data_IF_688380245230
#
_entry.id   IF_688380245230
#
_cell.length_a   1.000
_cell.length_b   1.000
_cell.length_c   1.000
_cell.angle_alpha   90.00
_cell.angle_beta   90.00
_cell.angle_gamma   90.00
#
_symmetry.space_group_name_H-M   'P 1'
#
loop_
_entity.id
_entity.type
_entity.pdbx_description
1 polymer ?
#
# COMPACT_ATOMS: atom_id res chain seq x y z
N UNK A 1 5.99 7.16 -2.75
CA UNK A 1 7.19 7.51 -1.96
C UNK A 1 8.47 8.52 -3.04
N UNK A 2 9.02 7.52 -4.31
CA UNK A 2 10.14 8.43 -4.65
C UNK A 2 9.27 9.93 -5.54
N UNK A 3 8.48 9.93 -5.66
CA UNK A 3 8.00 11.79 -6.36
C UNK A 3 7.95 12.57 -5.37
N UNK A 4 8.00 12.47 -3.70
CA UNK A 4 7.87 13.17 -2.50
C UNK A 4 8.70 13.46 -2.06
N UNK A 5 10.15 13.07 -2.47
CA UNK A 5 11.61 13.43 -2.70
C UNK A 5 11.50 14.75 -3.69
N UNK A 6 10.98 14.52 -4.39
CA UNK A 6 11.53 15.80 -5.82
C UNK A 6 11.36 17.52 -5.19
N UNK A 7 10.75 18.05 -3.76
CA UNK A 7 10.54 19.32 -3.49
C UNK A 7 11.71 19.38 -2.96
N UNK A 8 12.50 17.97 -2.03
CA UNK A 8 13.27 18.31 -1.41
C UNK A 8 15.19 18.37 -1.92
N UNK A 9 14.73 17.28 -3.18
CA UNK A 9 15.95 17.64 -3.97
C UNK A 9 16.17 18.56 -4.61
N UNK A 10 15.03 19.33 -4.89
CA UNK A 10 15.01 20.52 -5.97
C UNK A 10 15.50 21.70 -4.70
N UNK A 11 14.87 21.96 -3.64
CA UNK A 11 15.19 22.47 -2.63
C UNK A 11 17.03 22.51 -2.36
N UNK A 12 17.30 21.22 -1.96
CA UNK A 12 18.95 21.54 -1.76
C UNK A 12 19.54 21.85 -3.27
N UNK A 13 19.32 21.61 -4.61
CA UNK A 13 19.91 21.87 -4.95
C UNK A 13 19.84 23.21 -5.63
N UNK A 14 19.26 23.97 -5.63
CA UNK A 14 18.70 25.71 -5.78
C UNK A 14 19.89 26.63 -5.20
N UNK A 15 20.52 26.00 -4.15
CA UNK A 15 21.67 26.38 -3.89
C UNK A 15 22.93 26.74 -4.83
N UNK A 16 23.57 25.05 -5.40
CA UNK A 16 24.61 25.31 -5.80
C UNK A 16 24.53 25.40 -7.59
N UNK A 17 23.14 25.24 -7.72
CA UNK A 17 23.07 25.09 -8.90
C UNK A 17 22.53 27.11 -9.41
N UNK A 18 21.67 27.21 -8.60
CA UNK A 18 20.96 28.68 -8.97
C UNK A 18 21.15 30.22 -8.21
N UNK A 19 22.49 29.81 -7.39
CA UNK A 19 22.69 30.50 -5.96
C UNK A 19 22.22 31.28 -4.78
N UNK A 20 20.57 30.52 -4.71
CA UNK A 20 19.64 30.79 -4.08
C UNK A 20 20.07 30.29 -2.64
N UNK A 21 20.60 31.43 -1.57
CA UNK A 21 20.70 31.35 -0.27
C UNK A 21 19.70 30.59 0.32
N UNK A 22 19.61 29.41 0.98
CA UNK A 22 18.14 29.11 1.95
C UNK A 22 17.93 30.26 3.32
N UNK A 23 16.93 31.11 3.07
CA UNK A 23 16.51 31.38 4.32
C UNK A 23 16.34 30.50 5.60
N UNK A 24 16.17 31.32 6.83
CA UNK A 24 15.96 30.18 8.12
C UNK A 24 14.19 29.87 7.80
N UNK A 25 13.68 30.66 7.42
CA UNK A 25 11.99 30.45 7.60
C UNK A 25 12.02 28.97 6.30
N UNK A 26 12.59 29.11 5.27
CA UNK A 26 13.02 27.92 4.54
C UNK A 26 13.77 26.72 5.40
N UNK A 27 14.85 26.76 5.89
CA UNK A 27 15.23 26.06 6.61
C UNK A 27 13.56 24.82 7.45
N UNK A 28 13.29 25.79 8.18
CA UNK A 28 12.33 25.29 9.56
C UNK A 28 10.98 24.41 8.16
N UNK A 29 10.58 25.00 7.13
CA UNK A 29 9.21 24.71 6.87
C UNK A 29 10.30 23.40 6.12
N UNK A 30 11.17 22.97 5.48
CA UNK A 30 11.81 21.84 5.52
C UNK A 30 12.07 20.28 6.22
N UNK A 31 12.45 21.29 7.24
CA UNK A 31 12.83 20.65 8.60
C UNK A 31 11.17 19.74 9.52
N UNK A 32 10.49 20.45 8.96
CA UNK A 32 8.53 20.24 9.02
C UNK A 32 8.51 19.20 8.38
N UNK A 33 8.47 19.71 6.89
CA UNK A 33 8.08 18.88 5.65
C UNK A 33 9.29 17.21 5.85
N UNK A 34 10.07 17.37 5.92
CA UNK A 34 10.66 16.15 5.88
C UNK A 34 10.41 15.19 7.32
N UNK A 35 10.08 15.61 8.40
CA UNK A 35 9.64 15.14 9.45
C UNK A 35 7.89 14.64 9.41
N UNK A 36 7.29 15.12 8.48
CA UNK A 36 5.94 14.44 7.73
C UNK A 36 5.92 13.30 6.95
N UNK A 37 6.95 13.69 6.00
CA UNK A 37 7.65 12.06 5.36
C UNK A 37 7.24 11.10 5.95
N UNK A 38 8.59 11.53 6.79
CA UNK A 38 8.67 10.15 8.23
C UNK A 38 7.95 9.49 8.46
N UNK A 39 7.04 10.43 9.20
CA UNK A 39 5.47 10.02 10.00
C UNK A 39 4.92 8.99 9.20
N UNK A 40 4.75 9.44 7.80
CA UNK A 40 4.05 9.09 6.45
C UNK A 40 4.00 7.80 6.65
N UNK A 41 5.59 7.50 6.14
CA UNK A 41 5.95 6.86 5.59
C UNK A 41 6.47 5.25 6.77
N UNK A 42 6.52 6.07 8.12
CA UNK A 42 6.80 5.08 9.32
C UNK A 42 5.57 4.39 9.94
N UNK A 43 4.61 5.31 9.90
CA UNK A 43 3.27 5.16 10.11
C UNK A 43 2.27 3.94 9.30
N UNK A 44 2.39 2.53 10.45
CA UNK A 44 2.08 1.29 10.35
C UNK A 44 0.67 1.47 10.47
N UNK A 45 -0.56 1.22 9.22
CA UNK A 45 -1.45 1.15 9.14
C UNK A 45 -1.74 -0.29 8.65
N UNK A 46 -2.46 -0.88 10.24
CA UNK A 46 -3.52 -2.37 9.62
C UNK A 46 -4.73 -2.07 10.09
N UNK A 47 -5.78 -2.35 9.01
CA UNK A 47 -7.22 -2.54 9.23
C UNK A 47 -7.74 -4.03 8.40
N UNK A 48 -8.25 -4.51 9.58
CA UNK A 48 -9.05 -5.08 9.15
C UNK A 48 -9.64 -5.32 8.10
N UNK A 49 -9.36 -6.23 6.88
CA UNK A 49 -10.56 -5.93 5.52
C UNK A 49 -11.37 -7.59 5.50
N UNK A 50 -12.32 -7.21 5.00
CA UNK A 50 -12.94 -8.63 4.77
C UNK A 50 -13.22 -8.53 3.11
N UNK A 51 -12.27 -9.54 2.85
CA UNK A 51 -12.65 -10.03 1.58
C UNK A 51 -14.06 -10.52 1.53
N UNK A 52 -14.68 -10.08 0.44
CA UNK A 52 -16.34 -10.94 0.34
C UNK A 52 -15.54 -12.78 -0.49
N UNK A 53 -17.08 -13.43 -0.52
CA UNK A 53 -16.21 -14.83 -0.78
C UNK A 53 -16.32 -14.54 -3.07
N UNK A 54 -15.34 -15.50 -3.10
CA UNK A 54 -15.48 -15.07 -4.50
C UNK A 54 -14.98 -16.43 -5.49
N UNK A 55 -15.72 -16.68 -6.50
CA UNK A 55 -15.84 -17.78 -7.12
C UNK A 55 -15.31 -18.16 -8.28
N UNK A 56 -14.68 -18.78 -8.56
CA UNK A 56 -13.15 -18.82 -9.81
C UNK A 56 -13.43 -20.13 -9.98
N UNK A 57 -13.00 -21.01 -11.47
CA UNK A 57 -12.68 -21.62 -12.08
C UNK A 57 -11.09 -22.14 -12.69
N UNK A 58 -10.58 -22.41 -11.93
CA UNK A 58 -9.26 -23.52 -12.14
C UNK A 58 -8.82 -24.37 -11.22
N UNK A 59 -7.69 -25.65 -11.72
CA UNK A 59 -7.30 -26.73 -11.43
C UNK A 59 -7.03 -26.57 -9.43
N UNK A 60 -7.96 -27.36 -8.92
CA UNK A 60 -6.73 -27.50 -7.27
C UNK A 60 -5.37 -27.68 -7.28
N UNK A 61 -4.51 -26.96 -6.75
CA UNK A 61 -3.38 -27.74 -7.18
C UNK A 61 -3.46 -27.83 -5.35
N UNK A 62 -2.26 -29.14 -5.26
CA UNK A 62 -2.38 -29.57 -3.74
C UNK A 62 -1.27 -28.77 -2.76
N UNK A 63 -0.27 -28.12 -3.45
CA UNK A 63 0.92 -27.42 -2.91
C UNK A 63 0.16 -25.53 -2.93
N UNK A 64 -1.35 -25.39 -3.29
CA UNK A 64 -1.65 -23.98 -3.41
C UNK A 64 -2.34 -23.55 -1.37
N UNK A 65 -1.07 -23.17 -1.07
CA UNK A 65 -2.07 -22.61 0.24
C UNK A 65 -3.19 -21.88 0.20
N UNK A 66 -3.60 -21.17 -1.04
CA UNK A 66 -5.11 -20.58 -1.04
C UNK A 66 -6.38 -21.64 -1.03
N UNK A 67 -5.74 -23.07 -1.34
CA UNK A 67 -7.03 -24.03 -1.98
C UNK A 67 -7.11 -24.97 -0.07
N UNK A 68 -6.24 -24.00 1.06
CA UNK A 68 -6.77 -25.15 2.01
C UNK A 68 -8.36 -25.46 2.23
N UNK A 69 -8.55 -26.63 2.94
CA UNK A 69 -10.18 -26.98 2.67
C UNK A 69 -10.90 -26.88 3.75
N UNK A 70 -10.54 -25.65 4.73
CA UNK A 70 -11.41 -25.05 5.60
C UNK A 70 -11.46 -23.42 4.62
N UNK A 71 -10.73 -23.12 3.78
CA UNK A 71 -11.28 -21.43 3.10
C UNK A 71 -11.79 -21.55 2.25
N UNK A 72 -12.03 -22.84 1.03
CA UNK A 72 -12.99 -23.26 -0.45
C UNK A 72 -13.70 -24.01 0.13
N UNK A 73 -14.94 -23.85 -0.80
CA UNK A 73 -16.05 -25.22 -1.30
C UNK A 73 -15.98 -25.04 -2.50
N UNK A 74 -15.76 -26.41 -2.71
CA UNK A 74 -15.30 -27.16 -4.65
C UNK A 74 -16.87 -26.76 -4.89
N UNK A 75 -17.31 -26.72 -6.05
CA UNK A 75 -18.13 -26.27 -7.08
C UNK A 75 -17.90 -27.49 -8.23
N UNK A 76 -19.89 -27.64 -8.58
CA UNK A 76 -19.97 -28.43 -9.45
C UNK A 76 -19.57 -28.02 -10.69
N UNK A 77 -18.80 -28.56 -11.64
CA UNK A 77 -18.26 -28.28 -12.91
C UNK A 77 -16.80 -28.11 -12.87
N UNK A 78 -15.82 -27.92 -11.73
CA UNK A 78 -14.66 -28.09 -11.34
C UNK A 78 -14.02 -26.20 -11.00
N UNK A 79 -15.42 -25.66 -10.55
CA UNK A 79 -15.42 -24.66 -10.00
C UNK A 79 -14.99 -24.83 -8.19
N UNK A 80 -14.38 -23.59 -7.44
CA UNK A 80 -14.58 -23.38 -6.18
C UNK A 80 -14.74 -22.05 -5.87
N UNK A 81 -15.32 -21.79 -4.95
CA UNK A 81 -15.51 -20.82 -3.98
C UNK A 81 -14.68 -20.25 -3.36
N UNK A 82 -13.87 -19.18 -2.58
CA UNK A 82 -13.31 -18.79 -1.47
C UNK A 82 -14.99 -17.91 -0.40
N UNK A 83 -14.51 -18.79 0.41
CA UNK A 83 -15.19 -18.11 1.81
C UNK A 83 -14.73 -16.58 2.14
N UNK A 84 -16.14 -16.01 2.63
CA UNK A 84 -15.59 -14.81 3.45
C UNK A 84 -14.52 -14.78 4.10
N UNK A 85 -13.39 -14.05 4.13
CA UNK A 85 -12.23 -14.18 5.76
C UNK A 85 -11.95 -12.81 5.84
N UNK A 86 -11.69 -12.38 7.06
CA UNK A 86 -10.79 -11.55 7.39
C UNK A 86 -9.51 -11.36 7.60
N UNK A 87 -8.71 -10.39 7.23
CA UNK A 87 -7.47 -10.74 7.61
C UNK A 87 -6.80 -9.30 7.82
N UNK A 88 -5.91 -8.78 8.77
CA UNK A 88 -4.73 -7.68 8.29
C UNK A 88 -3.97 -7.72 8.05
N UNK A 89 -3.52 -6.66 7.32
CA UNK A 89 -2.45 -6.11 6.25
C UNK A 89 -1.83 -5.35 6.86
N UNK A 90 -0.43 -4.27 6.39
CA UNK A 90 0.02 -3.60 6.24
C UNK A 90 -0.46 -3.37 4.99
N UNK A 91 -1.52 -1.60 5.44
CA UNK A 91 -1.97 -0.98 4.00
C UNK A 91 -0.85 -0.69 3.25
N UNK A 92 -0.50 -1.00 1.95
CA UNK A 92 0.34 -0.52 1.06
C UNK A 92 -0.48 -0.22 -0.19
N UNK A 93 -0.37 0.90 -1.16
CA UNK A 93 -0.76 1.61 -1.93
C UNK A 93 -1.40 0.52 -3.17
N UNK A 94 -2.26 -0.11 -2.34
CA UNK A 94 -2.69 -1.42 -3.42
C UNK A 94 -3.26 -1.19 -4.69
N UNK A 95 -3.01 -1.52 -5.64
CA UNK A 95 -4.06 -1.16 -6.92
C UNK A 95 -4.82 -2.43 -6.81
N UNK A 96 -5.52 -3.02 -6.13
CA UNK A 96 -6.82 -3.80 -6.12
C UNK A 96 -7.74 -2.81 -5.08
N UNK A 97 -7.49 -2.37 -4.53
CA UNK A 97 -8.15 -1.30 -3.45
C UNK A 97 -9.47 -0.65 -4.24
N UNK A 98 -10.49 -1.06 -4.84
CA UNK A 98 -11.50 -0.18 -4.97
C UNK A 98 -12.78 -0.29 -4.11
N UNK A 99 -12.82 1.28 -3.38
CA UNK A 99 -13.35 1.53 -2.19
C UNK A 99 -15.09 1.57 -3.17
N UNK A 100 -16.00 0.69 -2.87
CA UNK A 100 -17.61 0.13 -3.32
C UNK A 100 -18.24 1.53 -2.06
N UNK A 101 -18.34 3.05 -2.46
CA UNK A 101 -19.29 3.80 -2.37
C UNK A 101 -20.79 3.57 -2.67
#
# INVERSE_FOLDING_TARGET
MIFALAPFIGALAAWPLVGEQPTTRIAIAFGISLAGVVVVTTAKHGHEHMHGGIEHVHPIQADDIHHRADLIEVLDGGGHRHLSFSHDHEHLPDIHHRHTH
#
